data_IF_893778177341
#
_entry.id   IF_893778177341
#
_cell.length_a   1.000
_cell.length_b   1.000
_cell.length_c   1.000
_cell.angle_alpha   90.00
_cell.angle_beta   90.00
_cell.angle_gamma   90.00
#
_symmetry.space_group_name_H-M   'P 1'
#
loop_
_entity.id
_entity.type
_entity.pdbx_description
1 polymer ?
#
# COMPACT_ATOMS: atom_id res chain seq x y z
N UNK A 1 4.78 8.85 5.67
CA UNK A 1 4.47 8.98 3.53
C UNK A 1 3.55 8.17 3.58
N UNK A 2 1.82 8.36 2.68
CA UNK A 2 1.11 7.85 2.30
C UNK A 2 1.27 6.97 1.15
N UNK A 3 1.50 5.64 0.95
CA UNK A 3 1.76 4.71 0.02
C UNK A 3 0.57 3.64 -0.13
N UNK A 4 0.69 2.87 -0.93
CA UNK A 4 -0.20 1.60 -1.09
C UNK A 4 0.51 0.30 -1.03
N UNK A 5 0.15 -0.63 -0.37
CA UNK A 5 1.05 -1.99 -0.23
C UNK A 5 1.48 -2.15 -1.92
N UNK A 6 2.42 -3.00 -2.11
CA UNK A 6 2.97 -3.58 -2.96
C UNK A 6 1.89 -4.43 -4.00
N UNK A 7 1.46 -5.47 -3.29
CA UNK A 7 0.13 -6.13 -3.70
C UNK A 7 -0.73 -5.12 -4.80
N UNK A 8 -1.31 -3.89 -3.97
CA UNK A 8 -2.36 -3.10 -4.59
C UNK A 8 -1.61 -2.42 -5.71
N UNK A 9 -0.46 -1.89 -5.90
CA UNK A 9 0.02 -1.31 -7.12
C UNK A 9 0.45 -1.97 -7.56
N UNK A 10 0.92 -3.17 -7.76
CA UNK A 10 1.36 -4.48 -9.11
C UNK A 10 -0.26 -4.65 -9.24
N UNK A 11 -1.21 -5.15 -8.59
CA UNK A 11 -2.35 -5.76 -9.13
C UNK A 11 -3.19 -4.56 -10.04
N UNK A 12 -2.96 -3.04 -9.68
CA UNK A 12 -3.96 -2.35 -10.45
C UNK A 12 -2.82 -1.14 -11.29
N UNK A 13 -1.53 -1.75 -11.55
CA UNK A 13 -0.28 -1.12 -12.14
C UNK A 13 -0.40 0.97 -11.87
N UNK A 14 -0.46 0.70 -10.66
CA UNK A 14 -0.08 2.02 -10.41
C UNK A 14 1.16 1.86 -9.34
N UNK A 15 1.58 3.74 -9.09
CA UNK A 15 2.39 3.52 -8.24
C UNK A 15 2.81 5.29 -7.76
N UNK A 16 2.10 5.13 -6.62
CA UNK A 16 2.11 6.66 -6.02
C UNK A 16 3.50 7.48 -5.40
N UNK A 17 3.60 8.12 -6.20
CA UNK A 17 6.07 8.41 -6.09
C UNK A 17 6.13 10.02 -5.11
N UNK A 18 4.58 10.85 -5.22
CA UNK A 18 5.12 12.24 -4.58
C UNK A 18 3.34 12.20 -3.93
N UNK A 19 3.09 12.86 -2.91
CA UNK A 19 2.13 13.24 -2.16
C UNK A 19 2.10 14.12 -1.33
N UNK A 20 1.37 15.63 -1.93
CA UNK A 20 1.84 16.76 -1.79
C UNK A 20 0.30 17.42 -0.96
N UNK A 21 0.00 18.47 -0.51
CA UNK A 21 -0.77 18.92 0.17
C UNK A 21 -2.23 19.21 -0.84
N UNK A 22 -1.94 19.34 -2.13
CA UNK A 22 -2.56 19.76 -3.33
C UNK A 22 -2.72 19.09 -4.28
N UNK A 23 -1.72 17.94 -4.31
CA UNK A 23 -1.71 17.07 -5.58
C UNK A 23 -1.08 16.13 -4.78
N UNK A 24 -0.80 15.09 -5.67
CA UNK A 24 -0.44 13.49 -6.02
C UNK A 24 0.03 12.98 -6.92
N UNK A 25 1.78 12.77 -7.24
CA UNK A 25 1.83 12.24 -8.81
C UNK A 25 1.58 10.93 -9.01
N UNK A 26 1.25 10.08 -9.49
CA UNK A 26 0.54 8.53 -9.47
C UNK A 26 1.21 8.03 -11.15
N UNK A 27 2.36 7.19 -11.40
CA UNK A 27 3.07 6.79 -12.52
C UNK A 27 1.50 5.45 -12.58
N UNK A 28 1.68 4.88 -14.08
CA UNK A 28 0.60 4.13 -14.32
C UNK A 28 0.97 3.13 -15.63
N UNK A 29 0.71 2.02 -15.60
CA UNK A 29 0.76 1.41 -16.88
C UNK A 29 -0.37 1.63 -17.71
N UNK A 30 -0.11 1.48 -19.12
CA UNK A 30 -1.30 1.66 -20.24
C UNK A 30 -2.53 1.07 -20.11
N UNK A 31 -2.69 -0.47 -19.53
CA UNK A 31 -3.33 -1.11 -19.04
C UNK A 31 -4.37 -0.49 -17.38
N UNK A 32 -4.29 0.41 -17.06
CA UNK A 32 -5.09 1.27 -16.06
C UNK A 32 -6.25 1.26 -16.48
N UNK A 33 -7.23 0.98 -15.55
CA UNK A 33 -9.02 1.26 -15.28
C UNK A 33 -9.23 2.55 -14.88
N UNK A 34 -10.26 3.24 -15.80
CA UNK A 34 -10.63 4.62 -14.91
C UNK A 34 -10.82 4.64 -13.71
N UNK A 35 -11.54 3.31 -13.30
CA UNK A 35 -11.85 3.22 -11.96
C UNK A 35 -11.12 3.13 -11.16
N UNK A 36 -9.62 2.53 -11.27
CA UNK A 36 -8.68 2.14 -10.42
C UNK A 36 -8.44 4.14 -9.85
N UNK A 37 -7.84 4.80 -11.08
CA UNK A 37 -8.02 6.18 -11.03
C UNK A 37 -8.62 7.26 -10.08
N UNK A 38 -10.11 7.09 -10.38
CA UNK A 38 -11.45 7.71 -9.27
C UNK A 38 -10.95 6.62 -8.15
N UNK A 39 -10.98 5.49 -7.65
CA UNK A 39 -11.02 4.99 -6.41
C UNK A 39 -9.52 5.98 -5.57
N UNK A 40 -8.25 5.48 -6.38
CA UNK A 40 -7.29 6.06 -5.45
C UNK A 40 -7.29 7.92 -5.89
N UNK A 41 -8.09 8.67 -6.01
CA UNK A 41 -8.41 9.98 -5.90
C UNK A 41 -9.65 10.46 -4.97
N UNK A 42 -10.33 9.40 -4.53
CA UNK A 42 -11.50 9.32 -3.65
C UNK A 42 -10.76 9.47 -2.04
N UNK A 43 -9.52 8.27 -2.56
CA UNK A 43 -9.13 7.96 -1.38
C UNK A 43 -8.00 8.99 -0.66
N UNK A 44 -7.19 9.37 -1.48
CA UNK A 44 -6.34 10.65 -1.23
C UNK A 44 -6.90 12.08 -1.15
N UNK A 45 -8.43 12.33 -1.69
CA UNK A 45 -8.95 13.61 -1.33
C UNK A 45 -8.37 15.05 -2.05
N UNK A 46 -7.13 14.32 -3.24
CA UNK A 46 -7.02 15.62 -3.89
C UNK A 46 -6.50 15.38 -4.94
N UNK A 47 -6.30 15.87 -6.20
CA UNK A 47 -6.03 15.80 -7.30
C UNK A 47 -4.64 15.06 -7.52
N UNK A 48 -5.02 14.18 -8.70
CA UNK A 48 -3.68 13.34 -9.31
C UNK A 48 -3.27 14.12 -10.56
N UNK A 49 -2.02 13.96 -10.43
CA UNK A 49 -1.18 14.42 -12.10
C UNK A 49 -0.49 12.84 -12.63
N UNK A 50 -1.73 12.26 -13.52
CA UNK A 50 -1.12 10.82 -14.12
C UNK A 50 0.04 11.27 -14.89
N UNK A 51 0.99 10.08 -14.73
CA UNK A 51 2.08 9.82 -15.79
C UNK A 51 2.05 8.47 -16.13
N UNK A 52 1.65 8.41 -18.02
CA UNK A 52 1.97 7.17 -18.41
C UNK A 52 2.99 6.33 -18.36
N UNK A 53 3.86 5.44 -18.53
CA UNK A 53 4.63 4.70 -18.17
C UNK A 53 4.64 3.46 -19.15
N UNK A 54 5.81 2.98 -19.58
CA UNK A 54 6.25 1.34 -20.00
C UNK A 54 5.72 0.35 -19.22
N UNK A 55 5.63 -0.77 -19.42
CA UNK A 55 5.14 -1.84 -18.47
C UNK A 55 6.51 -2.17 -17.79
N UNK A 56 7.65 -2.02 -18.85
CA UNK A 56 9.31 -2.23 -18.31
C UNK A 56 9.57 -1.19 -17.36
N UNK A 57 9.16 0.47 -17.47
CA UNK A 57 9.86 1.21 -16.52
C UNK A 57 8.72 0.67 -15.23
N UNK A 58 7.54 0.19 -15.58
CA UNK A 58 6.61 0.21 -14.42
C UNK A 58 7.20 -0.64 -13.29
N UNK A 59 7.48 -2.07 -13.57
CA UNK A 59 8.32 -3.52 -13.10
C UNK A 59 9.56 -2.70 -12.24
N UNK A 60 10.24 -2.15 -13.20
CA UNK A 60 11.52 -1.50 -12.57
C UNK A 60 11.37 -0.70 -11.18
N UNK A 61 10.63 0.80 -11.51
CA UNK A 61 10.12 1.26 -11.06
C UNK A 61 9.26 0.78 -9.44
N UNK A 62 8.99 0.11 -9.57
CA UNK A 62 7.92 -0.51 -9.02
C UNK A 62 9.04 -1.15 -7.52
N UNK A 63 10.06 -1.97 -8.43
CA UNK A 63 10.90 -2.92 -7.70
C UNK A 63 11.39 -1.67 -6.81
N UNK A 64 12.45 -0.60 -7.22
CA UNK A 64 12.93 0.58 -6.73
C UNK A 64 12.64 1.07 -5.80
N UNK A 65 10.69 1.37 -5.97
CA UNK A 65 10.32 2.18 -5.22
C UNK A 65 9.96 1.54 -3.53
N UNK A 66 9.71 0.14 -3.53
CA UNK A 66 9.47 -0.47 -2.49
C UNK A 66 10.53 -0.83 -1.77
N UNK A 67 12.04 -1.22 -2.76
CA UNK A 67 12.95 -1.51 -1.66
C UNK A 67 13.77 -0.52 -1.04
N UNK A 68 13.81 0.59 -1.94
CA UNK A 68 14.02 2.28 -0.85
C UNK A 68 13.32 2.40 0.71
N UNK A 69 11.86 1.98 0.52
CA UNK A 69 11.08 2.24 1.37
C UNK A 69 11.04 1.03 2.70
N UNK A 70 11.94 0.14 2.05
CA UNK A 70 12.27 -0.92 2.88
C UNK A 70 13.69 -0.45 3.87
N UNK A 71 14.61 -0.35 2.68
CA UNK A 71 15.53 0.22 3.67
C UNK A 71 15.15 1.69 4.44
N UNK A 72 14.80 2.41 4.12
CA UNK A 72 14.42 3.63 4.84
C UNK A 72 14.16 3.48 6.46
N UNK A 73 12.83 2.32 6.29
CA UNK A 73 12.39 2.14 7.37
C UNK A 73 13.40 1.05 8.00
N UNK A 74 13.60 -0.06 7.43
CA UNK A 74 15.14 -0.32 8.61
C UNK A 74 16.33 0.69 8.83
N UNK A 75 16.71 1.61 8.31
CA UNK A 75 17.51 2.22 9.04
C UNK A 75 17.10 3.71 9.88
N UNK A 76 15.49 3.99 9.94
CA UNK A 76 15.01 4.17 11.25
C UNK A 76 14.59 3.44 12.10
N UNK A 77 14.56 1.95 12.05
CA UNK A 77 14.57 1.04 13.00
C UNK A 77 16.01 1.55 13.70
N UNK A 78 16.89 1.13 13.08
CA UNK A 78 18.01 0.71 13.25
C UNK A 78 19.17 2.26 14.31
N UNK A 79 18.53 3.34 13.71
CA UNK A 79 18.50 4.48 14.20
C UNK A 79 17.97 4.79 15.66
N UNK A 80 17.06 3.80 15.83
CA UNK A 80 16.11 3.98 17.45
C UNK A 80 16.41 3.05 18.18
N UNK A 81 17.40 1.35 17.08
CA UNK A 81 18.28 0.68 18.10
C UNK A 81 19.52 0.59 18.74
N UNK A 82 19.70 1.74 19.06
CA UNK A 82 20.85 2.30 19.19
C UNK A 82 20.79 3.77 20.69
N UNK A 83 19.82 3.83 20.90
CA UNK A 83 19.19 4.25 22.14
C UNK A 83 18.17 4.15 22.50
N UNK A 84 17.46 2.59 22.31
CA UNK A 84 16.51 1.70 22.80
C UNK A 84 17.05 0.42 23.53
N UNK A 85 18.41 0.28 23.38
CA UNK A 85 19.16 -0.84 23.90
C UNK A 85 19.21 -0.66 25.32
N UNK A 86 19.34 0.73 25.83
CA UNK A 86 19.00 0.44 27.47
C UNK A 86 17.80 0.71 27.78
N UNK A 87 16.24 -0.01 27.08
CA UNK A 87 14.82 0.17 27.68
C UNK A 87 14.42 -1.44 27.64
N UNK A 88 14.44 -1.95 26.58
CA UNK A 88 13.57 -3.56 26.36
C UNK A 88 13.60 -4.83 26.84
N UNK A 89 15.16 -4.97 28.31
CA UNK A 89 15.04 -6.11 28.76
C UNK A 89 13.41 -6.23 29.28
N UNK A 90 12.65 -6.54 28.63
CA UNK A 90 11.53 -6.83 29.80
C UNK A 90 10.36 -7.14 28.23
N UNK A 91 10.24 -8.46 27.90
CA UNK A 91 9.46 -9.49 28.35
C UNK A 91 8.60 -10.44 27.14
N UNK A 92 9.72 -11.45 27.40
CA UNK A 92 8.85 -13.13 26.78
C UNK A 92 7.28 -12.76 26.94
N UNK A 93 6.77 -13.58 25.60
CA UNK A 93 5.63 -14.86 25.93
C UNK A 93 5.51 -14.94 24.45
N UNK A 94 4.45 -16.35 24.06
CA UNK A 94 4.87 -17.13 23.63
C UNK A 94 4.87 -17.45 21.78
N UNK A 95 4.96 -18.31 21.12
CA UNK A 95 4.69 -18.28 20.12
C UNK A 95 3.41 -19.30 20.13
N UNK A 96 2.51 -19.43 19.17
CA UNK A 96 1.19 -20.47 18.76
C UNK A 96 1.94 -20.97 17.92
N UNK A 97 1.59 -22.30 17.97
CA UNK A 97 2.05 -23.84 17.04
C UNK A 97 0.79 -23.30 15.83
N UNK A 98 1.46 -24.07 15.07
CA UNK A 98 1.13 -24.34 13.54
C UNK A 98 -0.46 -25.02 13.72
N UNK A 99 -1.02 -24.75 12.17
CA UNK A 99 -1.79 -25.52 11.55
C UNK A 99 -3.23 -25.78 11.72
N UNK A 100 -4.20 -25.12 10.39
CA UNK A 100 -5.66 -26.23 10.02
C UNK A 100 -6.29 -26.92 10.80
N UNK A 101 -7.57 -26.88 10.77
CA UNK A 101 -8.78 -27.55 10.64
C UNK A 101 -9.89 -26.59 10.11
N UNK A 102 -10.46 -27.12 8.97
CA UNK A 102 -12.31 -27.08 8.79
C UNK A 102 -12.81 -25.44 8.46
N UNK A 103 -13.80 -25.72 7.31
CA UNK A 103 -15.24 -25.48 7.54
C UNK A 103 -15.43 -23.72 7.45
N UNK A 104 -16.14 -23.45 6.62
CA UNK A 104 -17.22 -23.31 5.84
C UNK A 104 -17.65 -22.23 6.20
N UNK A 105 -18.92 -21.42 5.32
CA UNK A 105 -19.64 -20.24 5.17
C UNK A 105 -18.88 -18.57 5.63
N UNK A 106 -18.60 -17.59 4.49
CA UNK A 106 -18.29 -16.38 4.92
C UNK A 106 -19.67 -15.97 4.29
N UNK A 107 -20.49 -15.13 5.46
CA UNK A 107 -21.79 -14.32 4.59
C UNK A 107 -21.46 -13.09 3.55
N UNK A 108 -21.19 -12.98 2.33
CA UNK A 108 -21.72 -12.38 1.36
C UNK A 108 -22.37 -10.41 1.74
N UNK A 109 -21.71 -9.49 2.19
CA UNK A 109 -22.16 -8.09 2.71
C UNK A 109 -22.47 -7.75 1.21
N UNK A 110 -23.62 -7.72 0.66
CA UNK A 110 -24.27 -6.95 -0.16
C UNK A 110 -24.86 -5.49 -0.04
N UNK A 111 -24.47 -4.61 -0.93
CA UNK A 111 -24.81 -3.54 -0.19
C UNK A 111 -25.73 -3.15 -1.70
N UNK A 112 -26.89 -2.68 -1.52
CA UNK A 112 -28.04 -1.96 -2.30
C UNK A 112 -28.61 -0.78 -1.63
N UNK A 113 -28.66 0.48 -2.72
CA UNK A 113 -28.92 1.42 -2.41
C UNK A 113 -30.21 1.82 -3.62
N UNK A 114 -31.13 2.75 -2.91
CA UNK A 114 -32.34 3.15 -3.38
C UNK A 114 -33.45 3.09 -4.35
N UNK A 115 -34.50 3.47 -4.09
CA UNK A 115 -34.97 4.55 -3.88
C UNK A 115 -36.71 5.20 -3.12
N UNK A 116 -36.31 6.16 -3.14
CA UNK A 116 -36.97 7.25 -2.93
C UNK A 116 -38.73 7.48 -3.09
N UNK A 117 -39.56 7.83 -2.22
CA UNK A 117 -40.49 8.47 -2.17
C UNK A 117 -40.70 9.76 -1.34
#
# INVERSE_FOLDING_TARGET
MINFPFAFAKRHGIILTHVATNSATLFYRPQITSQTIIEVRRYLGIPLKLQAISAEQFEALLTTHYEQQANSSAQMMAGLEDELDLFQVAQQLPEPEDLLENADDAPIIRFVTLPSD
#
